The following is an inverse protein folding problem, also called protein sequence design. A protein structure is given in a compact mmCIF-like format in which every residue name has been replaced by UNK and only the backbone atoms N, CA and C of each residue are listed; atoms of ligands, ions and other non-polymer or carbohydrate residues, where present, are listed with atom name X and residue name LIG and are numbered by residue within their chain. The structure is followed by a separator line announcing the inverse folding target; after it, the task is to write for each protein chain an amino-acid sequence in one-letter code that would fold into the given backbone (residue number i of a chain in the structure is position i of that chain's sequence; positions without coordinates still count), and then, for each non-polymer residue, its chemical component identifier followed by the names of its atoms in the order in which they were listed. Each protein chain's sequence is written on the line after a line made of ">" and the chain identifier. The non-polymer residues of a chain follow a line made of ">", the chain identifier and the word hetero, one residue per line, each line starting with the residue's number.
data_IF_647317734593
#
_entry.id   IF_647317734593
#
_cell.length_a   1.000
_cell.length_b   1.000
_cell.length_c   1.000
_cell.angle_alpha   90.00
_cell.angle_beta   90.00
_cell.angle_gamma   90.00
#
_symmetry.space_group_name_H-M   'P 1'
#
loop_
_entity.id
_entity.type
_entity.pdbx_description
1 polymer ?
#
# COMPACT_ATOMS: atom_id res chain seq x y z
N UNK A 1 -17.08 -20.68 -32.52
CA UNK A 1 -16.32 -19.42 -32.89
C UNK A 1 -17.38 -18.81 -33.58
N UNK A 2 -18.04 -18.33 -33.48
CA UNK A 2 -18.92 -17.01 -34.15
C UNK A 2 -18.35 -15.88 -33.76
N UNK A 3 -17.86 -15.15 -34.74
CA UNK A 3 -17.45 -13.34 -34.79
C UNK A 3 -18.49 -12.81 -34.43
N UNK A 4 -18.57 -11.54 -33.71
CA UNK A 4 -19.02 -10.15 -33.45
C UNK A 4 -19.10 -9.62 -34.40
N UNK A 5 -19.89 -9.14 -34.97
CA UNK A 5 -20.67 -8.46 -36.26
C UNK A 5 -19.70 -6.81 -36.65
N UNK A 6 -19.84 -6.19 -37.13
CA UNK A 6 -18.55 -5.03 -37.48
C UNK A 6 -19.73 -4.02 -36.87
N UNK A 7 -20.86 -3.91 -36.80
CA UNK A 7 -22.06 -3.21 -35.74
C UNK A 7 -21.61 -2.73 -34.48
N UNK A 8 -20.87 -3.50 -33.85
CA UNK A 8 -20.65 -3.78 -32.48
C UNK A 8 -19.30 -2.92 -32.27
N UNK A 9 -18.12 -2.77 -33.48
CA UNK A 9 -17.06 -2.64 -33.33
C UNK A 9 -17.41 -1.08 -33.23
N UNK A 10 -18.64 -0.63 -34.27
CA UNK A 10 -18.72 1.08 -34.20
C UNK A 10 -18.86 1.82 -32.45
N UNK A 11 -19.55 1.17 -31.41
CA UNK A 11 -19.59 1.83 -30.33
C UNK A 11 -18.33 2.10 -29.33
N UNK A 12 -17.49 1.32 -30.20
CA UNK A 12 -16.27 1.58 -28.69
C UNK A 12 -15.29 2.29 -29.27
N UNK A 13 -15.48 3.20 -30.63
CA UNK A 13 -14.69 3.79 -31.22
C UNK A 13 -14.51 5.52 -30.79
N UNK A 14 -16.01 5.66 -29.86
CA UNK A 14 -16.27 6.97 -29.81
C UNK A 14 -15.48 7.49 -28.57
N UNK A 15 -14.76 7.08 -28.23
CA UNK A 15 -13.49 7.57 -26.96
C UNK A 15 -12.32 8.02 -27.67
N UNK A 16 -12.16 8.51 -28.84
CA UNK A 16 -11.25 9.06 -29.45
C UNK A 16 -11.21 10.13 -30.30
N UNK A 17 -12.57 10.99 -29.63
CA UNK A 17 -12.29 12.37 -29.81
C UNK A 17 -12.93 13.61 -29.18
N UNK A 18 -11.95 13.61 -28.18
CA UNK A 18 -11.99 14.80 -26.80
C UNK A 18 -10.95 15.63 -27.39
N UNK A 19 -11.22 17.16 -27.87
CA UNK A 19 -10.06 17.72 -27.75
C UNK A 19 -10.09 18.45 -26.45
N UNK A 20 -9.28 17.72 -25.55
CA UNK A 20 -8.66 18.12 -24.31
C UNK A 20 -7.40 17.57 -23.74
N UNK A 21 -6.23 17.13 -25.34
CA UNK A 21 -5.04 17.70 -24.70
C UNK A 21 -4.26 18.76 -25.68
N UNK A 22 -3.81 19.25 -24.00
CA UNK A 22 -3.36 20.49 -24.44
C UNK A 22 -1.97 20.48 -25.66
N UNK A 23 -2.09 20.50 -26.86
CA UNK A 23 -0.63 20.80 -27.72
C UNK A 23 -0.12 22.21 -26.72
N UNK A 24 0.96 21.72 -25.94
CA UNK A 24 1.88 22.85 -25.49
C UNK A 24 3.06 21.52 -25.38
N UNK A 25 3.71 20.69 -26.28
CA UNK A 25 5.02 20.67 -25.97
C UNK A 25 6.14 21.75 -26.51
N UNK A 26 6.93 22.57 -25.71
CA UNK A 26 7.55 23.09 -26.09
C UNK A 26 8.25 24.24 -25.13
N UNK A 27 8.97 23.93 -24.09
CA UNK A 27 9.62 24.62 -23.42
C UNK A 27 11.33 23.43 -22.99
N UNK A 28 11.86 23.19 -23.94
CA UNK A 28 13.50 22.97 -23.90
C UNK A 28 14.16 24.23 -24.67
N UNK A 29 14.16 25.16 -23.65
CA UNK A 29 15.39 26.29 -24.25
C UNK A 29 16.59 25.65 -23.94
N UNK A 30 17.42 25.24 -24.79
CA UNK A 30 18.66 25.25 -24.82
C UNK A 30 19.66 25.94 -24.45
N UNK A 31 19.86 26.83 -23.72
CA UNK A 31 20.78 27.84 -23.32
C UNK A 31 20.62 27.66 -21.89
N UNK A 32 21.72 26.61 -21.33
CA UNK A 32 21.88 26.48 -20.07
C UNK A 32 22.92 25.58 -19.34
N UNK A 33 23.38 24.98 -20.74
CA UNK A 33 24.88 24.23 -20.87
C UNK A 33 25.87 24.79 -20.79
N UNK A 34 26.79 25.47 -20.29
CA UNK A 34 27.80 26.16 -19.75
C UNK A 34 28.06 26.87 -18.54
N UNK A 35 27.94 26.56 -17.51
CA UNK A 35 28.46 27.04 -15.69
C UNK A 35 28.57 26.19 -14.61
N UNK A 36 28.79 25.31 -15.22
CA UNK A 36 29.26 24.10 -14.02
C UNK A 36 30.26 23.46 -13.60
N UNK A 37 31.16 24.05 -14.41
CA UNK A 37 32.42 23.29 -14.59
C UNK A 37 33.57 24.11 -14.18
N UNK A 38 33.45 24.35 -12.80
CA UNK A 38 34.51 25.07 -12.38
C UNK A 38 34.74 24.36 -10.62
N UNK A 39 34.71 23.35 -10.25
CA UNK A 39 34.69 23.13 -8.94
C UNK A 39 35.76 20.97 -9.38
N UNK A 40 36.79 21.14 -10.04
CA UNK A 40 37.64 20.32 -9.89
C UNK A 40 39.02 20.73 -9.92
N UNK A 41 39.48 20.78 -8.68
CA UNK A 41 40.64 21.43 -8.55
C UNK A 41 41.25 21.30 -7.05
N UNK A 42 41.37 20.55 -6.22
CA UNK A 42 42.23 20.32 -5.15
C UNK A 42 42.15 19.25 -4.53
N UNK A 43 42.92 18.25 -4.16
CA UNK A 43 43.60 18.04 -3.35
C UNK A 43 44.09 16.66 -3.88
N UNK A 44 45.66 16.73 -3.95
CA UNK A 44 46.91 15.61 -3.93
C UNK A 44 47.44 15.55 -3.08
N UNK A 45 47.95 14.86 -2.19
CA UNK A 45 49.21 14.33 -1.52
C UNK A 45 48.65 15.08 -0.01
N UNK A 46 48.80 13.28 0.84
CA UNK A 46 49.77 13.44 2.00
C UNK A 46 48.97 11.52 2.42
N UNK A 47 49.75 10.43 1.90
CA UNK A 47 50.93 9.92 2.56
C UNK A 47 50.87 9.15 3.72
N UNK A 48 50.88 8.03 3.76
CA UNK A 48 51.18 6.53 4.60
C UNK A 48 51.19 6.69 6.20
N UNK A 49 50.27 5.97 6.61
CA UNK A 49 49.85 5.22 7.84
C UNK A 49 49.70 3.49 8.35
N UNK A 50 51.42 3.12 8.48
CA UNK A 50 51.39 1.32 8.33
C UNK A 50 50.49 0.91 9.65
N UNK A 51 50.12 -0.10 9.56
CA UNK A 51 50.47 -1.37 10.48
C UNK A 51 50.89 -1.07 11.39
N UNK A 52 49.89 -1.53 12.68
CA UNK A 52 50.48 -2.41 14.30
C UNK A 52 48.84 -2.23 14.76
N UNK A 53 49.24 -3.90 15.46
CA UNK A 53 48.60 -5.06 16.39
C UNK A 53 46.68 -4.35 17.28
N UNK A 54 46.16 -5.12 16.97
CA UNK A 54 46.41 -6.30 18.07
C UNK A 54 44.98 -7.61 17.52
N UNK A 55 45.58 -8.85 18.28
CA UNK A 55 45.01 -9.82 18.60
C UNK A 55 44.25 -9.88 19.47
N UNK A 56 42.67 -10.06 19.59
CA UNK A 56 41.99 -10.65 20.73
C UNK A 56 40.91 -11.93 20.60
N UNK A 57 41.24 -13.49 20.92
CA UNK A 57 39.82 -14.35 20.42
C UNK A 57 39.21 -13.81 21.67
N UNK A 58 37.59 -13.59 21.08
CA UNK A 58 36.61 -13.81 22.11
C UNK A 58 36.18 -15.16 22.55
N UNK A 59 36.66 -15.64 23.22
CA UNK A 59 36.29 -16.80 24.16
C UNK A 59 34.64 -16.40 24.09
N UNK A 60 33.82 -17.24 23.54
CA UNK A 60 32.47 -17.94 23.41
C UNK A 60 32.44 -19.03 24.60
N UNK A 61 31.78 -18.74 26.02
CA UNK A 61 31.03 -20.04 26.58
C UNK A 61 30.24 -20.33 26.38
N UNK A 62 30.34 -21.35 25.47
CA UNK A 62 29.10 -22.16 25.18
C UNK A 62 28.41 -22.71 26.58
N UNK A 63 26.94 -22.23 27.22
CA UNK A 63 25.96 -23.16 28.00
C UNK A 63 25.47 -24.16 27.45
N UNK A 64 25.45 -25.21 27.92
CA UNK A 64 24.70 -26.13 27.53
C UNK A 64 23.27 -26.20 27.70
N UNK A 65 22.79 -26.11 26.48
CA UNK A 65 21.12 -26.46 26.55
C UNK A 65 20.98 -27.83 27.31
N UNK A 66 20.21 -27.78 28.45
CA UNK A 66 19.61 -29.05 29.00
C UNK A 66 18.34 -28.91 28.63
N UNK A 67 17.80 -30.34 27.94
CA UNK A 67 16.72 -30.98 27.53
C UNK A 67 15.58 -31.22 28.24
N UNK A 68 14.72 -30.66 28.81
CA UNK A 68 14.14 -31.38 29.97
C UNK A 68 12.75 -32.05 28.77
N UNK A 69 12.44 -33.69 29.21
CA UNK A 69 11.30 -34.02 28.23
C UNK A 69 9.92 -33.62 28.39
N UNK A 70 9.27 -33.55 27.27
CA UNK A 70 8.46 -33.00 27.55
C UNK A 70 7.08 -34.22 27.94
N UNK A 71 6.10 -33.47 29.07
CA UNK A 71 5.24 -34.59 29.10
C UNK A 71 4.13 -35.31 27.77
N UNK A 72 3.22 -36.29 28.39
CA UNK A 72 3.09 -36.96 26.85
C UNK A 72 1.38 -36.37 27.00
N UNK A 73 1.52 -35.81 25.49
CA UNK A 73 -0.18 -35.62 24.95
C UNK A 73 -1.28 -36.66 25.49
N UNK A 74 -2.61 -35.89 26.06
CA UNK A 74 -4.02 -36.73 26.06
C UNK A 74 -4.51 -36.82 24.74
N UNK A 75 -4.71 -37.85 23.90
CA UNK A 75 -5.83 -37.90 22.94
C UNK A 75 -6.85 -37.86 23.32
N UNK A 76 -7.40 -37.06 22.78
CA UNK A 76 -9.23 -36.79 22.68
C UNK A 76 -9.31 -35.12 22.29
N UNK A 77 -10.11 -35.31 20.92
CA UNK A 77 -11.03 -34.27 20.43
C UNK A 77 -10.69 -33.19 20.36
N UNK A 78 -9.82 -32.36 19.42
CA UNK A 78 -9.65 -31.40 18.38
C UNK A 78 -11.04 -30.47 18.90
N UNK A 79 -11.03 -29.73 19.81
CA UNK A 79 -11.59 -28.37 19.98
C UNK A 79 -10.90 -27.66 19.51
N UNK A 80 -10.36 -27.26 17.85
CA UNK A 80 -9.97 -26.29 16.92
C UNK A 80 -10.27 -25.01 17.76
N UNK A 81 -9.69 -24.49 19.02
CA UNK A 81 -10.35 -23.27 19.59
C UNK A 81 -10.88 -21.80 18.44
N UNK A 82 -11.40 -21.12 18.78
CA UNK A 82 -11.81 -20.21 17.31
C UNK A 82 -10.58 -19.25 17.39
N UNK A 83 -9.57 -18.82 18.64
CA UNK A 83 -8.36 -18.30 17.75
C UNK A 83 -7.51 -19.32 16.71
N UNK A 84 -7.39 -20.15 16.98
CA UNK A 84 -6.56 -21.55 16.22
C UNK A 84 -6.91 -21.39 14.77
N UNK A 85 -8.58 -21.96 13.88
CA UNK A 85 -9.12 -21.98 13.31
C UNK A 85 -8.80 -20.92 12.18
N UNK A 86 -9.02 -19.26 12.89
CA UNK A 86 -8.55 -17.90 12.25
C UNK A 86 -7.63 -17.82 11.88
N UNK A 87 -6.94 -18.24 12.87
CA UNK A 87 -4.94 -18.06 12.56
C UNK A 87 -5.03 -18.69 10.98
N UNK A 88 -5.21 -20.24 11.04
CA UNK A 88 -5.04 -21.10 9.73
C UNK A 88 -5.28 -20.29 8.67
N UNK A 89 -7.13 -19.86 8.35
CA UNK A 89 -7.57 -19.52 7.57
C UNK A 89 -6.66 -18.06 7.18
N UNK A 90 -6.50 -17.66 8.26
CA UNK A 90 -5.61 -15.87 8.03
C UNK A 90 -4.10 -16.57 7.26
N UNK A 91 -3.55 -17.71 7.59
CA UNK A 91 -2.24 -18.06 6.85
C UNK A 91 -2.07 -18.30 5.28
N UNK A 92 -3.11 -18.55 4.74
CA UNK A 92 -3.05 -18.56 3.27
C UNK A 92 -2.85 -17.05 2.58
N UNK A 93 -3.38 -15.93 3.32
CA UNK A 93 -3.08 -14.97 2.77
C UNK A 93 -1.96 -13.94 2.88
N UNK A 94 -1.05 -14.68 3.96
CA UNK A 94 0.38 -14.62 4.20
C UNK A 94 1.70 -14.51 2.73
N UNK A 95 1.13 -15.47 1.74
CA UNK A 95 2.06 -15.52 0.77
C UNK A 95 2.13 -14.32 -0.30
N UNK A 96 0.96 -13.29 -0.02
CA UNK A 96 0.66 -12.39 -0.87
C UNK A 96 1.08 -11.07 0.18
N UNK A 97 0.27 -11.24 1.22
CA UNK A 97 -0.26 -9.64 2.06
C UNK A 97 1.28 -10.27 3.06
N UNK A 98 1.82 -10.95 3.07
CA UNK A 98 3.01 -11.07 3.97
C UNK A 98 2.67 -11.69 5.39
N UNK A 99 3.88 -11.60 6.19
CA UNK A 99 2.96 -12.39 7.39
C UNK A 99 2.32 -11.41 8.38
N UNK A 100 1.15 -12.13 8.93
CA UNK A 100 0.59 -11.23 9.40
C UNK A 100 -0.43 -10.11 9.04
N UNK A 101 -0.06 -9.84 7.79
CA UNK A 101 -0.79 -9.35 6.66
C UNK A 101 -0.05 -8.01 6.77
N UNK A 102 0.96 -8.19 6.86
CA UNK A 102 1.74 -6.69 6.58
C UNK A 102 2.89 -6.85 5.33
N UNK A 103 2.53 -6.61 4.69
CA UNK A 103 3.13 -6.76 3.02
C UNK A 103 4.73 -6.05 3.21
N UNK A 104 5.47 -6.81 2.65
CA UNK A 104 6.72 -5.97 2.02
C UNK A 104 6.70 -5.15 1.07
N UNK A 105 5.30 -5.01 0.29
CA UNK A 105 5.58 -4.22 -1.04
C UNK A 105 5.58 -4.73 -2.18
N UNK A 106 5.78 -4.16 -3.38
CA UNK A 106 5.65 -2.65 -3.67
C UNK A 106 4.22 -2.05 -3.72
N UNK A 107 3.30 -3.20 -4.22
CA UNK A 107 1.95 -2.47 -4.18
C UNK A 107 1.04 -3.65 -3.83
N UNK A 108 1.26 -4.87 -3.16
CA UNK A 108 0.32 -5.56 -2.68
C UNK A 108 -0.46 -5.17 -0.89
N UNK A 109 -1.04 -4.65 -0.81
CA UNK A 109 -1.67 -3.80 0.44
C UNK A 109 -1.36 -4.39 1.51
N UNK A 110 -1.13 -3.81 2.81
CA UNK A 110 -1.51 -4.37 4.14
C UNK A 110 -2.81 -3.87 4.76
N UNK A 111 -3.00 -5.27 5.06
CA UNK A 111 -4.26 -5.93 5.92
C UNK A 111 -4.37 -6.22 7.05
N UNK A 112 -3.13 -5.67 7.94
CA UNK A 112 -3.59 -6.12 9.12
C UNK A 112 -3.71 -4.42 9.88
N UNK A 113 -4.94 -4.91 11.10
CA UNK A 113 -5.48 -3.61 11.86
C UNK A 113 -6.61 -3.03 11.01
N UNK A 114 -6.72 -3.75 9.52
CA UNK A 114 -8.19 -3.53 8.76
C UNK A 114 -9.60 -3.36 9.73
N UNK A 115 -10.42 -2.63 9.87
CA UNK A 115 -12.05 -2.78 10.60
C UNK A 115 -12.62 -4.17 10.05
N UNK A 116 -12.66 -4.67 11.00
CA UNK A 116 -13.59 -5.89 10.14
C UNK A 116 -15.03 -6.05 9.25
N UNK A 117 -15.53 -5.17 9.60
CA UNK A 117 -16.50 -4.70 8.68
C UNK A 117 -16.21 -4.27 6.82
N UNK A 118 -15.31 -3.67 7.13
CA UNK A 118 -14.19 -3.02 6.03
C UNK A 118 -14.14 -4.14 5.24
N UNK A 119 -13.13 -4.97 6.02
CA UNK A 119 -12.66 -6.49 5.43
C UNK A 119 -13.62 -7.36 4.47
N UNK A 120 -15.04 -7.52 5.67
CA UNK A 120 -16.11 -8.36 4.81
C UNK A 120 -16.60 -7.94 3.87
N UNK A 121 -16.58 -6.63 3.50
CA UNK A 121 -17.34 -6.25 2.72
C UNK A 121 -16.50 -5.76 1.24
N UNK A 122 -14.94 -6.11 1.16
CA UNK A 122 -14.05 -5.90 0.59
C UNK A 122 -14.28 -7.31 -0.41
N UNK A 123 -14.11 -8.57 0.33
CA UNK A 123 -14.24 -9.50 0.31
C UNK A 123 -15.37 -9.83 -0.47
N UNK A 124 -16.43 -9.56 -0.02
CA UNK A 124 -17.94 -9.66 -0.79
C UNK A 124 -17.76 -8.89 -1.55
N UNK A 125 -17.44 -7.44 -2.19
CA UNK A 125 -17.58 -7.48 -3.38
C UNK A 125 -16.11 -8.09 -4.53
N UNK A 126 -15.23 -8.51 -3.93
CA UNK A 126 -14.39 -9.15 -4.61
C UNK A 126 -14.98 -10.20 -5.04
N UNK A 127 -16.38 -11.08 -4.24
CA UNK A 127 -16.43 -12.64 -4.72
C UNK A 127 -17.39 -12.16 -5.52
N UNK A 128 -18.50 -10.92 -5.76
CA UNK A 128 -19.63 -10.36 -6.54
C UNK A 128 -18.84 -9.68 -7.88
N UNK A 129 -17.78 -9.47 -7.94
CA UNK A 129 -17.09 -8.80 -9.14
C UNK A 129 -17.91 -7.27 -8.98
N UNK A 130 -18.07 -6.60 -8.09
CA UNK A 130 -18.38 -5.37 -7.95
C UNK A 130 -16.95 -4.60 -7.52
N UNK A 131 -16.32 -4.86 -7.24
CA UNK A 131 -14.56 -4.71 -7.07
C UNK A 131 -13.70 -5.19 -8.28
N UNK A 132 -12.91 -5.09 -9.14
CA UNK A 132 -12.18 -5.43 -9.53
C UNK A 132 -10.37 -5.44 -8.87
N UNK A 133 -10.20 -6.56 -9.10
CA UNK A 133 -8.75 -7.04 -8.84
C UNK A 133 -7.87 -7.77 -9.47
N UNK A 134 -6.89 -8.20 -9.82
CA UNK A 134 -5.75 -9.23 -10.94
C UNK A 134 -5.88 -10.49 -10.39
N UNK A 135 -6.36 -10.72 -8.85
CA UNK A 135 -6.37 -11.87 -8.26
C UNK A 135 -7.52 -12.30 -7.70
N UNK A 136 -8.03 -11.36 -6.26
CA UNK A 136 -8.63 -11.00 -5.25
C UNK A 136 -9.58 -11.46 -5.42
N UNK A 137 -10.31 -11.36 -6.52
CA UNK A 137 -12.02 -12.05 -7.09
C UNK A 137 -11.86 -13.39 -6.80
N UNK A 138 -10.84 -14.27 -7.85
CA UNK A 138 -10.86 -15.77 -7.77
C UNK A 138 -10.00 -16.25 -6.03
N UNK A 139 -9.66 -15.38 -5.45
CA UNK A 139 -9.59 -15.52 -4.47
C UNK A 139 -10.52 -15.65 -3.16
N UNK A 140 -10.95 -14.61 -3.64
CA UNK A 140 -12.35 -13.87 -2.33
C UNK A 140 -13.88 -15.11 -2.48
N UNK A 141 -13.61 -15.71 -3.84
CA UNK A 141 -14.60 -16.88 -4.60
C UNK A 141 -14.41 -18.36 -3.60
N UNK A 142 -13.35 -18.58 -3.21
CA UNK A 142 -13.20 -19.94 -2.43
C UNK A 142 -13.19 -19.95 -0.83
N UNK A 143 -13.47 -18.71 -0.36
CA UNK A 143 -14.34 -18.97 1.02
C UNK A 143 -15.51 -18.46 1.38
N UNK A 144 -16.10 -19.16 2.37
CA UNK A 144 -17.44 -18.57 2.47
C UNK A 144 -17.56 -17.54 3.34
N UNK A 145 -18.93 -16.60 3.50
CA UNK A 145 -19.14 -15.63 4.56
C UNK A 145 -18.53 -15.97 5.97
N UNK A 146 -18.87 -17.34 6.43
CA UNK A 146 -18.36 -17.44 8.10
C UNK A 146 -16.59 -17.41 7.74
N UNK A 147 -16.37 -18.12 7.24
CA UNK A 147 -14.72 -17.71 7.14
C UNK A 147 -14.59 -16.65 6.88
N UNK A 148 -14.54 -15.43 5.66
CA UNK A 148 -14.64 -14.23 5.50
C UNK A 148 -14.53 -13.25 6.94
N UNK A 149 -15.67 -13.68 7.70
CA UNK A 149 -16.28 -13.18 9.43
C UNK A 149 -15.17 -13.67 10.14
N UNK A 150 -14.28 -14.82 10.12
CA UNK A 150 -12.83 -15.12 11.29
C UNK A 150 -11.89 -14.65 11.05
N UNK A 151 -11.41 -14.66 9.33
CA UNK A 151 -10.58 -13.50 8.86
C UNK A 151 -10.28 -12.23 9.13
N UNK A 152 -11.44 -11.64 8.74
CA UNK A 152 -12.30 -10.48 9.21
C UNK A 152 -11.90 -9.96 10.81
N UNK A 153 -12.37 -10.57 11.73
CA UNK A 153 -12.17 -10.28 13.23
C UNK A 153 -10.59 -10.67 13.20
N UNK A 154 -9.86 -11.59 12.54
CA UNK A 154 -8.27 -12.16 12.86
C UNK A 154 -7.50 -10.72 12.17
N UNK A 155 -7.75 -10.28 11.51
CA UNK A 155 -7.07 -8.95 10.74
C UNK A 155 -7.16 -7.84 12.01
N UNK A 156 -8.86 -7.47 12.02
CA UNK A 156 -8.62 -6.76 12.69
C UNK A 156 -8.06 -6.49 13.85
N UNK A 157 -7.67 -7.61 14.75
CA UNK A 157 -7.16 -7.70 16.21
C UNK A 157 -5.49 -7.22 16.03
N UNK A 158 -4.93 -7.52 14.49
CA UNK A 158 -3.98 -7.35 14.85
C UNK A 158 -3.36 -5.26 15.01
N UNK A 159 -2.01 -5.11 15.22
CA UNK A 159 -1.62 -3.48 15.29
C UNK A 159 -1.68 -3.43 13.35
N UNK A 160 -2.16 -2.28 13.60
CA UNK A 160 -2.10 -1.61 12.22
C UNK A 160 -0.65 -1.55 11.53
N UNK A 161 -0.36 -2.00 10.70
CA UNK A 161 1.10 -1.77 9.95
C UNK A 161 1.11 -0.51 8.88
N UNK A 162 2.57 0.31 9.19
CA UNK A 162 2.13 1.20 8.23
C UNK A 162 3.62 0.67 7.26
N UNK A 163 3.47 1.16 6.24
CA UNK A 163 4.80 1.02 5.08
C UNK A 163 5.85 2.17 5.00
N UNK A 164 6.89 2.32 5.77
CA UNK A 164 7.93 3.27 5.49
C UNK A 164 8.42 3.26 4.69
N UNK A 165 7.95 3.82 3.94
CA UNK A 165 8.44 4.64 2.31
C UNK A 165 9.98 5.63 2.94
N UNK A 166 11.02 5.21 2.10
CA UNK A 166 11.87 6.12 2.64
C UNK A 166 11.92 7.21 0.59
N UNK A 167 12.54 8.51 1.15
CA UNK A 167 12.46 9.55 0.35
C UNK A 167 11.22 10.16 0.37
N UNK A 168 9.97 10.33 1.20
CA UNK A 168 8.63 10.99 1.10
C UNK A 168 9.23 13.26 1.12
N UNK A 169 8.79 13.23 -0.56
CA UNK A 169 8.47 14.62 -0.26
C UNK A 169 7.68 15.25 0.55
N UNK A 170 8.28 16.10 1.54
CA UNK A 170 7.23 16.52 2.61
C UNK A 170 6.20 17.66 2.52
N UNK A 171 6.86 18.04 1.67
CA UNK A 171 6.23 19.55 0.73
C UNK A 171 5.09 19.02 0.34
N UNK A 172 5.37 17.86 -0.77
CA UNK A 172 4.01 17.62 -1.33
C UNK A 172 3.20 16.79 -0.38
N UNK A 173 3.76 15.73 0.94
CA UNK A 173 3.07 15.15 1.67
C UNK A 173 1.99 16.20 2.47
N UNK A 174 2.43 17.54 3.33
CA UNK A 174 1.67 18.41 3.74
C UNK A 174 0.52 19.30 2.77
N UNK A 175 0.71 19.10 1.61
CA UNK A 175 -0.18 19.68 0.63
C UNK A 175 -1.59 18.87 0.64
N UNK A 176 -0.71 17.06 0.58
CA UNK A 176 -1.71 16.41 1.01
C UNK A 176 -2.72 16.26 1.69
N UNK A 177 -2.04 16.09 2.82
CA UNK A 177 -3.06 16.56 4.48
C UNK A 177 -4.01 17.35 4.13
N UNK A 178 -3.43 18.85 3.69
CA UNK A 178 -4.38 19.67 3.38
C UNK A 178 -5.88 19.32 2.62
N UNK A 179 -5.58 18.19 1.33
CA UNK A 179 -6.13 18.34 0.52
C UNK A 179 -7.50 16.71 0.96
N UNK A 180 -6.41 15.66 1.95
CA UNK A 180 -7.25 14.93 2.91
C UNK A 180 -8.23 15.60 4.00
N UNK A 181 -7.88 16.41 4.44
CA UNK A 181 -8.78 17.20 5.07
C UNK A 181 -10.01 17.54 4.44
N UNK A 182 -9.66 18.43 3.54
CA UNK A 182 -10.88 19.37 2.58
C UNK A 182 -11.87 18.26 2.07
N UNK A 183 -11.06 17.04 1.18
CA UNK A 183 -12.02 16.20 0.43
C UNK A 183 -12.08 14.60 0.91
N UNK A 184 -11.21 14.02 1.83
CA UNK A 184 -11.29 12.93 2.07
C UNK A 184 -11.63 12.73 4.11
N UNK A 185 -11.07 13.79 4.68
CA UNK A 185 -11.16 13.13 6.10
C UNK A 185 -12.58 13.06 6.99
N UNK A 186 -13.61 13.48 6.21
CA UNK A 186 -15.13 13.25 6.78
C UNK A 186 -15.26 11.42 6.31
N UNK A 187 -14.94 11.17 5.80
CA UNK A 187 -14.96 9.40 5.92
C UNK A 187 -13.71 8.78 5.89
N UNK A 188 -12.50 8.91 5.84
CA UNK A 188 -11.43 8.13 6.19
C UNK A 188 -10.61 8.59 7.69
N UNK A 189 -11.28 9.65 8.23
CA UNK A 189 -10.90 9.90 9.76
C UNK A 189 -11.73 9.27 10.83
N UNK A 190 -13.12 9.26 10.21
CA UNK A 190 -14.14 8.45 11.42
C UNK A 190 -14.00 7.29 11.08
N UNK A 191 -14.12 6.55 12.00
CA UNK A 191 -14.37 5.34 11.95
C UNK A 191 -15.77 4.52 12.04
N UNK A 192 -16.96 4.99 11.81
CA UNK A 192 -18.45 4.85 11.73
C UNK A 192 -18.59 4.89 10.40
N UNK A 193 -18.13 5.60 9.72
CA UNK A 193 -18.23 5.52 8.17
C UNK A 193 -17.87 4.20 6.84
N UNK A 194 -17.73 3.38 7.59
CA UNK A 194 -17.18 1.93 7.06
C UNK A 194 -15.81 2.01 5.93
N UNK A 195 -15.59 3.61 6.50
CA UNK A 195 -13.99 3.90 5.18
C UNK A 195 -12.57 3.34 6.34
N UNK A 196 -11.59 2.62 5.51
CA UNK A 196 -10.52 2.72 6.07
C UNK A 196 -9.69 3.72 5.88
N UNK A 197 -9.05 4.09 7.55
CA UNK A 197 -7.70 5.05 7.55
C UNK A 197 -6.71 4.70 5.95
N UNK A 198 -6.29 5.60 5.60
CA UNK A 198 -5.69 5.34 4.38
C UNK A 198 -4.23 5.37 4.49
N UNK A 199 -3.25 6.42 6.10
CA UNK A 199 -2.04 6.52 6.76
C UNK A 199 -1.97 5.40 6.54
N UNK A 200 -0.16 5.07 5.96
CA UNK A 200 0.75 4.08 6.26
C UNK A 200 0.68 2.58 5.03
N UNK A 201 -0.67 2.84 4.02
CA UNK A 201 -0.62 1.61 2.64
C UNK A 201 0.46 2.16 1.81
N UNK A 202 0.98 1.19 0.81
CA UNK A 202 1.83 1.18 0.10
C UNK A 202 1.11 2.42 -1.15
N UNK A 203 1.82 3.38 -1.68
CA UNK A 203 1.63 4.23 -2.54
C UNK A 203 0.80 3.75 -3.50
N UNK A 204 1.77 2.95 -4.17
CA UNK A 204 1.58 2.00 -5.66
C UNK A 204 -0.47 1.52 -5.31
N UNK A 205 -0.49 1.09 -4.10
CA UNK A 205 -1.55 -0.34 -4.03
C UNK A 205 -2.67 1.12 -4.07
N UNK A 206 -2.61 2.45 -3.31
CA UNK A 206 -3.50 3.43 -3.15
C UNK A 206 -3.35 4.41 -4.61
N UNK A 207 -2.77 4.48 -5.48
CA UNK A 207 -2.54 4.75 -6.64
C UNK A 207 -3.68 3.64 -7.82
N UNK A 208 -3.58 2.50 -7.88
CA UNK A 208 -4.21 1.66 -8.80
C UNK A 208 -5.64 2.26 -7.82
N UNK A 209 -6.12 1.74 -7.01
CA UNK A 209 -7.47 1.98 -6.04
C UNK A 209 -7.96 3.15 -6.35
N UNK A 210 -6.96 4.38 -6.42
CA UNK A 210 -8.07 5.67 -6.57
C UNK A 210 -8.20 5.68 -7.72
N UNK A 211 -7.42 5.14 -8.77
CA UNK A 211 -7.53 5.12 -10.25
C UNK A 211 -8.53 4.21 -10.67
N UNK A 212 -8.98 2.86 -10.17
CA UNK A 212 -10.00 1.98 -10.12
C UNK A 212 -11.89 2.89 -10.21
N UNK A 213 -11.50 3.67 -9.24
CA UNK A 213 -12.08 4.24 -8.26
C UNK A 213 -12.28 5.31 -9.84
N UNK A 214 -12.10 6.31 -10.10
CA UNK A 214 -12.05 7.44 -11.05
C UNK A 214 -12.55 7.08 -12.08
N UNK A 215 -12.17 5.37 -12.46
CA UNK A 215 -12.50 4.85 -13.99
C UNK A 215 -14.01 4.48 -13.64
N UNK A 216 -14.70 4.37 -12.34
CA UNK A 216 -15.99 3.63 -12.14
C UNK A 216 -16.06 2.31 -11.60
N UNK A 217 -14.29 1.97 -12.29
CA UNK A 217 -14.07 0.11 -12.64
C UNK A 217 -14.75 -0.54 -10.81
N UNK A 218 -14.94 0.62 -10.00
CA UNK A 218 -15.13 -0.56 -8.50
C UNK A 218 -16.60 0.30 -8.24
N UNK A 219 -17.76 -0.74 -8.53
CA UNK A 219 -19.00 -0.31 -8.49
C UNK A 219 -19.59 -0.40 -6.97
N UNK A 220 -19.41 -0.17 -5.59
CA UNK A 220 -19.73 -0.13 -4.28
C UNK A 220 -20.29 0.57 -4.26
N UNK A 221 -21.08 1.23 -4.73
CA UNK A 221 -21.37 2.78 -4.97
C UNK A 221 -20.31 3.87 -5.06
N UNK A 222 -20.82 5.46 -5.70
CA UNK A 222 -20.67 6.30 -6.13
C UNK A 222 -19.86 7.69 -5.32
N UNK A 223 -19.79 7.63 -4.20
CA UNK A 223 -19.52 8.39 -3.29
C UNK A 223 -17.95 9.00 -3.44
N UNK A 224 -17.04 7.55 -3.84
CA UNK A 224 -15.65 7.64 -3.87
C UNK A 224 -15.36 8.39 -4.86
N UNK A 225 -16.13 7.77 -5.70
CA UNK A 225 -15.75 8.40 -7.64
C UNK A 225 -16.08 9.96 -7.46
N UNK A 226 -17.40 10.30 -6.81
CA UNK A 226 -17.78 11.88 -6.92
C UNK A 226 -16.96 12.42 -6.54
N UNK A 227 -16.39 12.39 -4.92
CA UNK A 227 -15.29 13.48 -4.35
C UNK A 227 -13.80 12.72 -5.41
N UNK A 228 -13.27 11.74 -5.68
CA UNK A 228 -12.29 11.92 -6.81
C UNK A 228 -12.48 12.74 -8.03
N UNK A 229 -13.47 12.58 -8.24
CA UNK A 229 -13.65 13.67 -9.05
C UNK A 229 -13.61 14.99 -9.53
N UNK A 230 -14.07 15.49 -7.97
CA UNK A 230 -14.27 16.90 -7.44
C UNK A 230 -12.74 16.68 -7.30
N UNK A 231 -12.45 16.28 -6.89
CA UNK A 231 -10.58 16.64 -6.24
C UNK A 231 -9.91 16.64 -7.74
N UNK A 232 -9.75 15.64 -8.62
CA UNK A 232 -8.78 15.76 -9.94
C UNK A 232 -9.45 17.14 -10.95
N UNK A 233 -10.68 17.18 -10.76
CA UNK A 233 -11.04 18.39 -11.09
C UNK A 233 -10.82 20.05 -10.79
N UNK A 234 -10.48 19.89 -9.02
CA UNK A 234 -9.55 21.25 -8.66
C UNK A 234 -8.07 21.41 -9.18
N UNK A 235 -7.66 20.16 -8.03
CA UNK A 235 -6.27 19.85 -8.21
C UNK A 235 -5.33 19.25 -9.34
N UNK A 236 -6.22 18.77 -9.72
CA UNK A 236 -5.22 18.49 -10.90
C UNK A 236 -4.29 16.70 -10.82
N UNK A 237 -3.88 16.20 -11.70
CA UNK A 237 -2.69 15.58 -11.17
C UNK A 237 -2.05 15.01 -9.91
N UNK A 238 -1.43 16.88 -10.00
CA UNK A 238 -0.78 17.10 -9.12
C UNK A 238 -1.11 16.73 -7.36
N UNK A 239 -2.31 17.07 -7.46
CA UNK A 239 -3.27 17.28 -6.10
C UNK A 239 -3.47 15.43 -6.04
N UNK A 240 -3.16 14.37 -6.82
CA UNK A 240 -3.94 13.12 -6.49
C UNK A 240 -2.27 12.92 -5.86
N UNK A 241 -1.28 13.20 -6.71
CA UNK A 241 -0.05 12.58 -6.26
C UNK A 241 0.57 13.30 -4.66
N UNK A 242 0.04 14.58 -4.32
CA UNK A 242 0.20 14.76 -2.76
C UNK A 242 -0.47 14.35 -1.83
N UNK A 243 -1.35 13.92 -2.51
CA UNK A 243 -2.55 12.71 -1.45
C UNK A 243 -1.39 11.50 -1.08
N UNK A 244 -1.18 11.06 -2.00
CA UNK A 244 -0.23 9.60 -2.13
C UNK A 244 0.82 9.31 -1.62
N UNK A 245 1.78 10.80 -1.67
CA UNK A 245 3.08 11.32 -0.70
C UNK A 245 2.12 11.45 0.58
N UNK A 246 1.56 12.12 0.90
CA UNK A 246 0.43 12.23 2.09
C UNK A 246 0.49 10.83 2.90
N UNK A 247 -0.79 9.82 2.00
CA UNK A 247 -0.68 8.70 2.96
C UNK A 247 0.29 7.75 3.14
N UNK A 248 1.78 7.80 2.38
CA UNK A 248 2.90 7.05 2.21
C UNK A 248 3.85 7.41 3.54
N UNK A 249 3.38 8.63 3.86
CA UNK A 249 4.39 9.02 4.64
C UNK A 249 4.36 8.76 6.35
N UNK A 250 5.08 8.18 6.69
CA UNK A 250 5.21 7.43 8.25
C UNK A 250 5.00 9.36 8.97
N UNK A 251 3.61 9.67 8.98
CA UNK A 251 3.62 11.23 9.48
C UNK A 251 3.82 10.84 11.46
N UNK A 252 4.00 9.58 12.23
CA UNK A 252 4.35 9.67 13.24
C UNK A 252 5.51 9.67 13.43
N UNK A 253 6.94 10.08 12.21
CA UNK A 253 7.98 10.21 12.54
C UNK A 253 8.41 11.84 12.35
N UNK A 254 8.58 13.01 13.07
CA UNK A 254 9.03 14.49 13.68
C UNK A 254 9.58 14.46 11.71
N UNK A 255 9.06 15.27 11.45
CA UNK A 255 10.19 15.59 10.14
C UNK A 255 12.01 16.12 10.61
N UNK A 256 11.56 16.88 11.91
CA UNK A 256 12.82 16.73 12.27
C UNK A 256 13.87 16.13 12.47
N UNK A 257 13.61 14.66 12.03
CA UNK A 257 14.40 13.64 12.22
C UNK A 257 14.87 13.57 10.60
N UNK A 258 14.66 13.69 9.59
CA UNK A 258 15.23 14.08 8.02
C UNK A 258 15.70 14.77 7.63
N UNK A 259 16.13 15.70 8.46
CA UNK A 259 17.26 17.11 7.66
C UNK A 259 18.40 16.48 8.31
N UNK A 260 19.12 15.47 8.83
CA UNK A 260 20.44 14.98 8.73
C UNK A 260 20.58 13.95 8.05
#
# INVERSE_FOLDING_TARGET
>A
MTGLSQEECGKIRRCRDSKLIPKNSGYWNTSTVLHFNRFLKKASLVLLCSLLQACLPLRQSQLPAQQTPSPPLPSGATRITAPAASSMLAQGCFGCHGPQGASSGPATPNIAGLPADYFIKVMRAYQQGERIATVMGRIARGYSSQEIARMAGYFAALPRRSTRLQGVDWVAARFGQRLHSRYCGECHDAQDKGAPRLQGQHSAYLRWTLHDYVLGANRTGNGMQRQLTRLIRAEGKAGLEALLAYYSADLSIPEASLSR
#
